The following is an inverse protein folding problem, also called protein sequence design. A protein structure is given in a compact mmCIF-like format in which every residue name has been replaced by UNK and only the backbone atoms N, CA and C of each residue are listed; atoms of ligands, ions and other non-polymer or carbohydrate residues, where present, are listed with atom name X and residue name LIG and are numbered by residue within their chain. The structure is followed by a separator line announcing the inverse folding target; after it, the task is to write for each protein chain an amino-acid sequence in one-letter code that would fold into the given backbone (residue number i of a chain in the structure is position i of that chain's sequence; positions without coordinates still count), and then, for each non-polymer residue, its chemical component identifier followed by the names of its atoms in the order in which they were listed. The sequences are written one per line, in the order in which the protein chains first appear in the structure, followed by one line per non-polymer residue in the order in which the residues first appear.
data_IF_563215326939
#
_entry.id   IF_563215326939
#
_cell.length_a   1.000
_cell.length_b   1.000
_cell.length_c   1.000
_cell.angle_alpha   90.00
_cell.angle_beta   90.00
_cell.angle_gamma   90.00
#
_symmetry.space_group_name_H-M   'P 1'
#
loop_
_entity.id
_entity.type
_entity.pdbx_description
1 polymer ?
#
# COMPACT_ATOMS: atom_id res chain seq x y z
N UNK A 1 27.60 -19.57 11.70
CA UNK A 1 26.76 -20.45 10.98
C UNK A 1 25.38 -19.64 11.54
N UNK A 2 25.45 -19.45 13.29
CA UNK A 2 24.06 -18.68 13.33
C UNK A 2 23.48 -17.22 13.04
N UNK A 3 24.94 -16.70 12.57
CA UNK A 3 24.06 -14.99 12.60
C UNK A 3 23.71 -15.05 10.90
N UNK A 4 23.95 -15.92 10.00
CA UNK A 4 23.92 -15.99 8.77
C UNK A 4 22.39 -16.09 8.62
N UNK A 5 21.40 -17.22 9.15
CA UNK A 5 20.21 -17.37 9.41
C UNK A 5 19.45 -16.15 9.78
N UNK A 6 20.14 -15.66 11.32
CA UNK A 6 19.27 -14.20 11.54
C UNK A 6 19.34 -13.23 10.72
N UNK A 7 20.25 -13.02 9.71
CA UNK A 7 20.67 -12.31 8.67
C UNK A 7 19.30 -12.15 7.62
N UNK A 8 19.37 -13.72 7.04
CA UNK A 8 18.54 -14.23 6.10
C UNK A 8 16.96 -14.30 6.78
N UNK A 9 16.51 -14.44 7.78
CA UNK A 9 15.14 -14.30 8.55
C UNK A 9 14.65 -12.83 8.90
N UNK A 10 15.68 -11.64 8.99
CA UNK A 10 15.75 -10.74 9.02
C UNK A 10 15.40 -10.06 7.41
N UNK A 11 16.00 -10.38 6.15
CA UNK A 11 15.74 -10.35 4.42
C UNK A 11 14.39 -10.53 4.45
N UNK A 12 14.08 -11.62 4.58
CA UNK A 12 12.39 -12.32 4.47
C UNK A 12 11.80 -11.39 5.03
N UNK A 13 11.27 -11.46 6.63
CA UNK A 13 10.71 -10.60 7.16
C UNK A 13 10.40 -9.00 6.23
N UNK A 14 11.40 -8.29 6.25
CA UNK A 14 11.45 -7.03 5.58
C UNK A 14 11.02 -7.11 4.34
N UNK A 15 10.95 -8.29 3.32
CA UNK A 15 10.56 -8.83 1.83
C UNK A 15 8.82 -9.03 2.18
N UNK A 16 8.58 -9.44 2.95
CA UNK A 16 7.01 -10.33 3.55
C UNK A 16 6.49 -8.61 4.10
N UNK A 17 6.78 -8.35 4.09
CA UNK A 17 6.10 -6.53 5.13
C UNK A 17 6.40 -5.87 3.77
N UNK A 18 7.24 -5.40 3.42
CA UNK A 18 7.11 -4.71 1.86
C UNK A 18 6.15 -5.11 0.62
N UNK A 19 5.78 -6.70 0.69
CA UNK A 19 5.09 -7.55 -0.02
C UNK A 19 3.70 -7.18 1.08
N UNK A 20 3.24 -6.85 1.44
CA UNK A 20 1.92 -7.10 2.26
C UNK A 20 1.61 -5.73 2.44
N UNK A 21 2.57 -4.94 2.27
CA UNK A 21 2.03 -3.37 2.08
C UNK A 21 1.70 -3.32 0.66
N UNK A 22 2.63 -3.62 -0.17
CA UNK A 22 2.21 -3.67 -1.61
C UNK A 22 0.98 -4.39 -1.90
N UNK A 23 0.23 -5.51 -1.18
CA UNK A 23 -1.05 -6.58 -1.34
C UNK A 23 -1.93 -5.58 -0.82
N UNK A 24 -1.48 -5.08 0.65
CA UNK A 24 -3.15 -3.84 0.67
C UNK A 24 -3.48 -2.63 0.10
N UNK A 25 -2.60 -2.22 -0.68
CA UNK A 25 -2.39 -1.04 -1.57
C UNK A 25 -3.01 -1.40 -2.74
N UNK A 26 -2.91 -2.61 -3.07
CA UNK A 26 -3.45 -2.77 -5.05
C UNK A 26 -4.78 -3.13 -4.07
N UNK A 27 -5.58 -4.02 -3.01
CA UNK A 27 -6.86 -4.20 -2.58
C UNK A 27 -7.56 -2.91 -2.11
N UNK A 28 -6.69 -2.08 -1.86
CA UNK A 28 -7.46 -0.61 -1.29
C UNK A 28 -7.37 0.19 -2.85
N UNK A 29 -6.40 -0.20 -3.71
CA UNK A 29 -7.01 0.45 -5.10
C UNK A 29 -8.14 -0.24 -5.39
N UNK A 30 -8.16 -1.23 -5.98
CA UNK A 30 -9.85 -2.13 -5.99
C UNK A 30 -10.91 -1.21 -5.68
N UNK A 31 -10.62 -1.41 -4.27
CA UNK A 31 -12.06 -1.39 -3.54
C UNK A 31 -12.15 0.58 -3.46
N UNK A 32 -11.49 1.03 -3.79
CA UNK A 32 -11.38 2.68 -4.70
C UNK A 32 -12.46 2.81 -5.85
N UNK A 33 -11.56 1.94 -6.91
CA UNK A 33 -12.20 2.04 -8.22
C UNK A 33 -13.59 1.44 -8.39
N UNK A 34 -13.55 0.77 -8.02
CA UNK A 34 -14.97 -0.26 -7.46
C UNK A 34 -16.02 0.48 -6.90
N UNK A 35 -16.07 2.21 -6.62
CA UNK A 35 -16.94 2.97 -6.28
C UNK A 35 -17.50 3.87 -7.37
N UNK A 36 -18.99 4.07 -7.45
CA UNK A 36 -18.83 5.35 -8.07
C UNK A 36 -18.47 6.69 -8.13
N UNK A 37 -18.33 7.35 -9.17
CA UNK A 37 -17.99 8.52 -9.04
C UNK A 37 -19.05 9.49 -7.71
N UNK A 38 -19.99 9.63 -7.43
CA UNK A 38 -20.41 9.78 -6.42
C UNK A 38 -20.31 9.66 -5.13
N UNK A 39 -20.05 8.12 -5.09
CA UNK A 39 -19.43 7.67 -3.65
C UNK A 39 -18.07 8.37 -3.29
N UNK A 40 -17.07 8.42 -4.41
CA UNK A 40 -15.72 9.01 -4.25
C UNK A 40 -16.02 10.71 -3.80
N UNK A 41 -17.01 11.36 -4.34
CA UNK A 41 -17.21 12.82 -3.96
C UNK A 41 -17.37 12.95 -2.66
N UNK A 42 -18.63 11.60 -1.62
CA UNK A 42 -18.71 11.66 -1.04
C UNK A 42 -17.35 11.42 0.22
N UNK A 43 -16.75 10.70 -0.46
CA UNK A 43 -15.38 10.62 0.42
C UNK A 43 -14.43 11.95 0.08
N UNK A 44 -14.95 12.96 -0.68
CA UNK A 44 -13.74 13.65 -0.79
C UNK A 44 -13.10 13.56 -1.89
N UNK A 45 -13.00 12.69 -2.47
CA UNK A 45 -12.15 12.00 -3.79
C UNK A 45 -12.34 12.31 -4.87
N UNK A 46 -11.76 12.10 -6.12
CA UNK A 46 -11.83 12.03 -7.50
C UNK A 46 -11.15 10.92 -8.17
N UNK A 47 -11.74 10.33 -8.76
CA UNK A 47 -11.59 9.05 -9.18
C UNK A 47 -9.37 9.29 -9.98
N UNK A 48 -9.52 10.16 -10.38
CA UNK A 48 -7.92 10.54 -11.24
C UNK A 48 -7.36 10.54 -9.68
N UNK A 49 -7.50 10.62 -8.26
CA UNK A 49 -6.59 11.21 -7.35
C UNK A 49 -6.34 10.00 -6.25
N UNK A 50 -7.26 9.03 -7.12
CA UNK A 50 -7.10 7.21 -5.63
C UNK A 50 -5.83 6.93 -5.61
N UNK A 51 -5.23 7.51 -6.72
CA UNK A 51 -3.56 6.84 -6.82
C UNK A 51 -2.85 7.54 -5.92
N UNK A 52 -3.03 9.06 -5.37
CA UNK A 52 -2.44 9.98 -4.64
C UNK A 52 -2.42 9.71 -3.71
N UNK A 53 -4.27 9.67 -3.03
CA UNK A 53 -4.31 9.17 -2.25
C UNK A 53 -4.46 7.76 -1.24
N UNK A 54 -3.94 6.94 -2.00
CA UNK A 54 -2.90 5.15 -1.57
C UNK A 54 -1.81 5.20 -1.62
N UNK A 55 -1.37 6.26 -2.06
CA UNK A 55 -0.28 6.29 -1.87
C UNK A 55 0.57 7.61 -0.65
N UNK A 56 -0.51 8.75 -0.36
CA UNK A 56 0.02 9.75 0.25
C UNK A 56 0.64 9.46 1.31
N UNK A 57 0.58 7.91 1.86
CA UNK A 57 1.69 7.68 3.34
C UNK A 57 3.06 7.53 2.92
N UNK A 58 3.39 7.41 1.70
CA UNK A 58 4.34 7.18 1.40
C UNK A 58 5.29 8.42 0.64
N UNK A 59 4.37 9.26 0.55
CA UNK A 59 5.29 10.57 -0.10
C UNK A 59 5.59 11.40 1.26
N UNK A 60 5.26 11.09 2.04
CA UNK A 60 5.38 11.69 3.60
C UNK A 60 6.92 11.76 3.97
N UNK A 61 7.84 10.44 3.43
CA UNK A 61 8.63 9.96 4.28
C UNK A 61 9.69 10.82 3.28
N UNK A 62 10.18 12.03 3.26
CA UNK A 62 11.27 12.87 2.50
C UNK A 62 12.11 13.11 3.62
#
# INVERSE_FOLDING_TARGET
MRENLAAFGRGLSRGMEAYAHRKSRIDQMERLNAKTDAELAEMGLRRQDIARHVFADLMNVY
#
